data_IF_817242175842
#
_entry.id   IF_817242175842
#
_cell.length_a   1.000
_cell.length_b   1.000
_cell.length_c   1.000
_cell.angle_alpha   90.00
_cell.angle_beta   90.00
_cell.angle_gamma   90.00
#
_symmetry.space_group_name_H-M   'P 1'
#
loop_
_entity.id
_entity.type
_entity.pdbx_description
1 polymer ?
#
# COMPACT_ATOMS: atom_id res chain seq x y z
N UNK A 1 4.04 3.61 2.53
CA UNK A 1 3.80 4.86 2.75
C UNK A 1 5.57 5.69 2.67
N UNK A 2 5.31 6.82 2.45
CA UNK A 2 6.69 7.73 2.67
C UNK A 2 6.14 9.08 3.32
N UNK A 3 7.12 8.88 4.44
CA UNK A 3 6.77 10.07 5.56
C UNK A 3 7.93 10.72 5.67
N UNK A 4 7.79 11.58 6.54
CA UNK A 4 9.33 12.60 7.17
C UNK A 4 8.99 12.33 8.79
N UNK A 5 10.00 12.32 9.12
CA UNK A 5 10.42 12.56 10.66
C UNK A 5 9.77 13.72 11.64
N UNK A 6 9.62 14.63 10.93
CA UNK A 6 8.58 16.00 11.95
C UNK A 6 7.73 16.43 10.94
N UNK A 7 7.08 15.40 10.40
CA UNK A 7 5.78 15.34 9.30
C UNK A 7 4.53 15.15 10.62
N UNK A 8 3.53 16.25 10.96
CA UNK A 8 2.49 15.93 11.39
C UNK A 8 1.31 15.62 10.59
N UNK A 9 0.97 15.42 9.66
CA UNK A 9 0.21 14.59 8.97
C UNK A 9 0.45 13.65 8.87
N UNK A 10 1.53 12.91 8.74
CA UNK A 10 2.37 11.75 9.11
C UNK A 10 2.09 10.66 9.62
N UNK A 11 2.17 11.76 10.80
CA UNK A 11 1.85 10.93 12.05
C UNK A 11 0.07 10.80 12.41
N UNK A 12 -0.76 11.88 11.48
CA UNK A 12 -1.71 11.35 11.40
C UNK A 12 -2.27 10.28 10.37
N UNK A 13 -1.44 9.83 9.32
CA UNK A 13 -1.40 8.67 8.64
C UNK A 13 -1.33 7.42 9.32
N UNK A 14 -0.11 7.44 9.98
CA UNK A 14 0.40 6.26 10.98
C UNK A 14 -1.00 5.88 11.70
N UNK A 15 -1.28 6.65 12.06
CA UNK A 15 -2.79 6.43 13.57
C UNK A 15 -3.60 5.25 12.49
N UNK A 16 -3.66 6.03 10.83
CA UNK A 16 -4.98 5.24 10.23
C UNK A 16 -4.95 3.95 9.92
N UNK A 17 -3.47 4.05 9.50
CA UNK A 17 -2.63 3.01 8.93
C UNK A 17 -2.87 1.50 9.76
N UNK A 18 -2.70 2.01 11.29
CA UNK A 18 -2.82 0.89 12.37
C UNK A 18 -3.87 0.83 12.75
N UNK A 19 -5.02 1.37 12.53
CA UNK A 19 -6.24 0.85 12.37
C UNK A 19 -6.60 0.12 11.54
N UNK A 20 -6.32 0.46 10.26
CA UNK A 20 -6.39 -0.45 8.61
C UNK A 20 -5.91 -1.88 9.80
N UNK A 21 -4.50 -2.22 10.15
CA UNK A 21 -3.75 -3.35 10.30
C UNK A 21 -4.75 -4.10 11.19
N UNK A 22 -5.10 -3.26 12.08
CA UNK A 22 -6.18 -3.66 13.14
C UNK A 22 -7.10 -4.59 12.63
N UNK A 23 -8.30 -4.17 11.34
CA UNK A 23 -8.95 -4.80 10.58
C UNK A 23 -8.27 -6.18 9.84
N UNK A 24 -7.52 -5.68 9.47
CA UNK A 24 -6.63 -6.58 8.25
C UNK A 24 -5.45 -6.75 9.05
N UNK A 25 -4.80 -7.73 9.56
CA UNK A 25 -3.60 -7.91 9.86
C UNK A 25 -2.92 -8.59 8.90
N UNK A 26 -2.74 -9.06 7.95
CA UNK A 26 -2.21 -9.73 6.74
C UNK A 26 -1.96 -8.63 5.97
N UNK A 27 -2.11 -7.46 5.82
CA UNK A 27 -1.66 -5.93 5.13
C UNK A 27 -0.55 -5.66 5.40
N UNK A 28 0.48 -6.07 4.75
CA UNK A 28 2.03 -5.26 4.53
C UNK A 28 1.71 -3.88 4.25
N UNK A 29 2.22 -3.10 5.54
CA UNK A 29 2.34 -1.52 5.73
C UNK A 29 3.41 -0.81 5.94
N UNK A 30 4.60 -0.56 5.16
CA UNK A 30 5.62 -0.46 4.74
C UNK A 30 5.80 1.13 5.19
N UNK A 31 7.13 1.74 5.93
CA UNK A 31 7.19 3.22 6.17
C UNK A 31 8.43 3.41 5.42
N UNK A 32 8.28 4.26 4.95
CA UNK A 32 9.96 4.74 4.39
C UNK A 32 10.01 6.29 4.48
N UNK A 33 10.24 6.48 5.70
CA UNK A 33 11.18 8.22 5.40
C UNK A 33 11.48 8.54 4.27
N UNK A 34 11.43 9.49 3.54
CA UNK A 34 12.40 10.21 2.64
C UNK A 34 13.83 10.75 2.88
N UNK A 35 14.20 11.33 3.89
CA UNK A 35 15.54 11.65 4.30
C UNK A 35 15.85 9.93 4.15
N UNK A 36 16.34 9.12 5.22
CA UNK A 36 16.42 8.13 4.87
C UNK A 36 16.56 7.18 3.29
N UNK A 37 15.44 7.37 2.77
CA UNK A 37 15.79 6.41 1.39
C UNK A 37 15.23 7.98 0.27
N UNK A 38 16.24 8.65 -0.02
CA UNK A 38 16.19 9.74 -0.92
C UNK A 38 15.84 8.81 -2.30
N UNK A 39 17.08 8.16 -2.90
CA UNK A 39 17.10 7.34 -4.12
C UNK A 39 15.69 7.06 -4.67
N UNK A 40 15.20 6.20 -3.32
CA UNK A 40 13.51 5.11 -3.24
C UNK A 40 12.26 6.42 -3.72
N UNK A 41 12.90 7.56 -2.56
CA UNK A 41 11.56 8.81 -3.10
C UNK A 41 11.79 9.12 -4.31
N UNK A 42 12.93 9.74 -4.97
CA UNK A 42 12.87 10.02 -6.18
C UNK A 42 12.44 9.13 -7.28
N UNK A 43 12.97 7.97 -7.50
CA UNK A 43 12.49 6.52 -8.12
C UNK A 43 11.04 7.13 -8.11
N UNK A 44 10.08 6.96 -6.99
CA UNK A 44 8.94 6.82 -7.16
C UNK A 44 8.12 8.25 -7.10
N UNK A 45 8.67 9.06 -7.46
CA UNK A 45 8.15 11.20 -7.83
C UNK A 45 7.75 11.07 -6.89
N UNK A 46 8.11 11.23 -5.43
CA UNK A 46 7.37 11.41 -4.23
C UNK A 46 7.78 13.27 -4.03
N UNK A 47 6.64 13.85 -4.18
CA UNK A 47 6.36 15.51 -4.18
C UNK A 47 6.45 16.17 -2.89
N UNK A 48 6.07 15.26 -1.77
CA UNK A 48 4.89 15.71 -0.87
C UNK A 48 5.30 14.87 0.32
N UNK A 49 5.20 14.91 1.82
CA UNK A 49 4.96 13.75 2.63
C UNK A 49 3.28 14.01 3.23
N UNK A 50 2.62 13.35 3.23
CA UNK A 50 2.65 12.00 3.45
C UNK A 50 2.03 11.58 1.87
N UNK A 51 2.95 10.70 1.18
CA UNK A 51 2.29 9.79 -0.02
C UNK A 51 2.30 8.46 0.34
N UNK A 52 1.11 7.75 -0.15
CA UNK A 52 0.79 6.58 -0.04
C UNK A 52 0.56 6.18 -1.21
N UNK A 53 1.51 4.89 -1.66
CA UNK A 53 1.40 3.90 -2.71
C UNK A 53 0.72 2.66 -2.59
N UNK A 54 -0.25 2.09 -2.81
CA UNK A 54 -1.04 1.32 -2.77
C UNK A 54 -0.58 0.23 -4.20
N UNK A 55 0.81 -1.08 -3.97
CA UNK A 55 1.07 -1.97 -4.97
C UNK A 55 0.24 -3.63 -4.85
N UNK A 56 0.23 -3.95 -6.24
CA UNK A 56 -0.33 -4.91 -6.41
C UNK A 56 1.06 -5.87 -7.12
N UNK A 57 1.32 -6.25 -6.02
CA UNK A 57 2.87 -6.93 -6.55
C UNK A 57 4.08 -6.03 -6.64
N UNK A 58 4.73 -5.61 -7.66
CA UNK A 58 5.73 -4.88 -8.36
C UNK A 58 4.75 -3.27 -8.80
N UNK A 59 3.23 -3.60 -8.97
CA UNK A 59 3.09 -3.04 -9.83
C UNK A 59 2.20 -1.81 -9.12
N UNK A 60 2.35 -0.23 -8.94
CA UNK A 60 1.43 0.86 -8.54
C UNK A 60 -0.03 0.99 -9.35
N UNK A 61 -1.31 0.80 -8.38
CA UNK A 61 -2.64 0.10 -8.45
C UNK A 61 -3.29 1.78 -8.06
N UNK A 62 -2.69 2.68 -6.86
CA UNK A 62 -3.16 3.96 -6.44
C UNK A 62 -2.15 4.29 -5.64
N UNK A 63 -2.12 5.86 -5.99
CA UNK A 63 -1.19 6.66 -5.21
C UNK A 63 -2.35 8.02 -4.62
N UNK A 64 -2.30 7.94 -3.28
CA UNK A 64 -2.82 9.27 -2.44
C UNK A 64 -1.89 9.89 -1.91
N UNK A 65 -2.12 11.08 -2.01
CA UNK A 65 -1.04 12.59 -1.58
C UNK A 65 -2.08 12.71 0.27
N UNK A 66 -1.16 13.20 0.90
CA UNK A 66 -1.95 13.46 2.23
C UNK A 66 -2.85 12.92 3.11
N UNK A 67 -3.22 13.23 4.40
CA UNK A 67 -4.16 12.10 4.92
C UNK A 67 -4.96 11.17 4.65
N UNK A 68 -5.33 9.94 4.36
CA UNK A 68 -6.49 9.47 4.03
C UNK A 68 -7.63 8.97 5.26
N UNK A 69 -8.46 8.75 5.34
CA UNK A 69 -8.94 7.95 6.34
C UNK A 69 -9.14 6.57 5.98
N UNK A 70 -9.35 5.73 7.02
CA UNK A 70 -9.65 4.05 7.27
C UNK A 70 -10.16 3.70 6.08
N UNK A 71 -11.59 3.73 5.73
CA UNK A 71 -12.86 3.46 4.70
C UNK A 71 -11.48 3.59 2.88
N UNK A 72 -11.24 5.45 3.21
CA UNK A 72 -10.55 5.01 2.00
C UNK A 72 -9.16 4.13 1.57
N UNK A 73 -8.36 4.08 2.65
CA UNK A 73 -6.92 2.88 2.46
C UNK A 73 -7.74 1.54 2.33
N UNK A 74 -9.19 0.98 2.46
CA UNK A 74 -9.81 -0.44 2.79
C UNK A 74 -10.58 -0.04 1.56
N UNK A 75 -11.08 0.87 0.77
CA UNK A 75 -11.17 0.67 -0.71
C UNK A 75 -9.93 0.68 -1.54
N UNK A 76 -9.03 0.92 -1.15
CA UNK A 76 -7.67 1.19 -2.18
C UNK A 76 -7.17 -0.64 -2.03
N UNK A 77 -7.11 -0.86 -1.18
CA UNK A 77 -7.13 -2.41 -1.03
C UNK A 77 -7.70 -3.35 -1.36
N UNK A 78 -9.43 -2.91 -1.59
CA UNK A 78 -9.96 -3.73 -2.20
C UNK A 78 -9.90 -3.72 -4.10
N UNK A 79 -9.69 -2.61 -4.15
CA UNK A 79 -9.22 -2.63 -5.47
C UNK A 79 -7.69 -2.96 -6.25
N UNK A 80 -7.16 -2.69 -5.15
CA UNK A 80 -5.74 -3.93 -5.60
C UNK A 80 -6.03 -5.30 -5.51
N UNK A 81 -6.92 -5.44 -4.95
CA UNK A 81 -7.11 -7.15 -4.69
C UNK A 81 -7.67 -7.29 -6.35
N UNK A 82 -8.78 -6.68 -6.83
CA UNK A 82 -9.31 -6.72 -7.94
C UNK A 82 -8.34 -6.80 -9.31
N UNK A 83 -7.65 -5.68 -9.18
CA UNK A 83 -6.57 -5.20 -10.23
C UNK A 83 -5.48 -6.45 -10.85
N UNK A 84 -5.47 -6.84 -9.28
CA UNK A 84 -4.61 -8.27 -9.33
C UNK A 84 -5.25 -9.38 -10.24
N UNK A 85 -4.60 -10.03 -11.59
CA UNK A 85 -5.27 -10.84 -12.07
C UNK A 85 -5.50 -11.76 -11.28
N UNK A 86 -6.59 -12.55 -11.37
CA UNK A 86 -6.60 -13.95 -10.27
C UNK A 86 -5.44 -14.89 -11.23
N UNK A 87 -4.95 -15.00 -11.60
CA UNK A 87 -3.61 -15.95 -12.30
C UNK A 87 -3.56 -16.91 -11.01
N UNK A 88 -3.21 -16.91 -10.15
CA UNK A 88 -3.30 -18.26 -9.37
C UNK A 88 -4.59 -18.96 -8.59
N UNK A 89 -5.56 -18.48 -8.52
CA UNK A 89 -6.77 -19.15 -7.98
C UNK A 89 -8.29 -20.31 -9.23
N UNK A 90 -7.19 -19.96 -10.66
CA UNK A 90 -7.74 -20.54 -11.80
C UNK A 90 -6.92 -21.66 -12.29
N UNK A 91 -6.31 -22.37 -11.82
CA UNK A 91 -5.10 -23.48 -11.98
C UNK A 91 -5.78 -24.70 -12.23
N UNK A 92 -6.16 -25.50 -12.76
CA UNK A 92 -6.80 -26.55 -13.18
C UNK A 92 -5.65 -27.58 -11.79
N UNK A 93 -6.86 -28.34 -10.65
CA UNK A 93 -5.79 -29.06 -9.90
C UNK A 93 -5.57 -30.65 -11.27
N UNK A 94 -4.14 -31.00 -10.72
CA UNK A 94 -4.05 -31.94 -11.74
C UNK A 94 -5.06 -33.30 -11.69
N UNK A 95 -5.17 -33.33 -13.31
CA UNK A 95 -5.94 -34.37 -13.10
C UNK A 95 -5.41 -35.77 -13.38
N UNK A 96 -6.38 -36.31 -12.64
CA UNK A 96 -6.69 -37.78 -11.92
C UNK A 96 -5.69 -39.01 -13.18
N UNK A 97 -5.10 -39.56 -12.61
CA UNK A 97 -4.40 -40.16 -13.23
C UNK A 97 -5.00 -41.72 -13.87
N UNK A 98 -5.52 -42.01 -15.05
CA UNK A 98 -6.08 -43.31 -15.56
C UNK A 98 -5.22 -44.24 -15.40
#
# INVERSE_FOLDING_TARGET
MFSSLFCVPCQATRRVLAEVQRLLPWLPVDELDVAAHPDRAEEEGIRSTPTILVLAGEREVLRAEGVPTAPQVLQAVARAMDATPRAAADAPGPADPA
#
